data_IF_073270134726
#
_entry.id   IF_073270134726
#
_cell.length_a   1.000
_cell.length_b   1.000
_cell.length_c   1.000
_cell.angle_alpha   90.00
_cell.angle_beta   90.00
_cell.angle_gamma   90.00
#
_symmetry.space_group_name_H-M   'P 1'
#
loop_
_entity.id
_entity.type
_entity.pdbx_description
1 polymer ?
#
# COMPACT_ATOMS: atom_id res chain seq x y z
N UNK A 1 -46.26 16.40 16.87
CA UNK A 1 -45.80 15.42 16.53
C UNK A 1 -44.39 14.79 16.21
N UNK A 2 -43.92 13.92 16.67
CA UNK A 2 -42.56 13.66 16.31
C UNK A 2 -42.57 13.14 14.75
N UNK A 3 -41.91 13.73 14.11
CA UNK A 3 -41.98 13.70 12.42
C UNK A 3 -41.86 11.57 11.88
N UNK A 4 -42.76 11.52 11.29
CA UNK A 4 -42.77 10.07 11.32
C UNK A 4 -41.27 9.49 10.96
N UNK A 5 -40.52 8.60 11.39
CA UNK A 5 -39.35 7.98 11.32
C UNK A 5 -38.60 7.64 9.95
N UNK A 6 -40.16 7.93 8.88
CA UNK A 6 -39.32 7.53 7.73
C UNK A 6 -39.33 8.44 7.08
N UNK A 7 -39.47 9.53 7.23
CA UNK A 7 -39.53 11.77 6.60
C UNK A 7 -38.75 12.08 6.76
N UNK A 8 -37.73 12.49 5.85
CA UNK A 8 -36.49 13.28 5.64
C UNK A 8 -36.70 14.63 5.15
N UNK A 9 -36.26 15.43 5.97
CA UNK A 9 -36.47 17.27 5.55
C UNK A 9 -35.17 17.70 5.20
N UNK A 10 -35.08 18.07 3.58
CA UNK A 10 -33.55 18.19 2.85
C UNK A 10 -34.02 19.87 2.18
N UNK A 11 -33.33 19.99 1.90
CA UNK A 11 -32.94 21.41 0.76
C UNK A 11 -32.00 20.61 -0.74
N UNK A 12 -32.83 20.70 -1.79
CA UNK A 12 -32.03 20.22 -2.71
C UNK A 12 -31.76 21.35 -3.84
N UNK A 13 -30.82 21.28 -4.33
CA UNK A 13 -29.64 22.28 -4.80
C UNK A 13 -29.75 22.11 -6.43
N UNK A 14 -30.01 22.65 -7.44
CA UNK A 14 -29.58 22.93 -9.22
C UNK A 14 -28.97 24.37 -8.99
N UNK A 15 -28.05 24.33 -9.95
CA UNK A 15 -27.28 25.20 -11.02
C UNK A 15 -28.22 26.25 -11.40
N UNK A 16 -27.62 27.46 -10.88
CA UNK A 16 -28.82 28.80 -11.46
C UNK A 16 -30.52 28.69 -10.92
N UNK A 17 -30.70 27.84 -9.93
CA UNK A 17 -31.88 28.15 -9.41
C UNK A 17 -31.85 28.20 -7.73
N UNK A 18 -32.90 28.25 -7.42
CA UNK A 18 -33.00 28.17 -5.67
C UNK A 18 -33.63 27.10 -5.08
N UNK A 19 -32.72 26.77 -4.11
CA UNK A 19 -32.71 25.23 -2.82
C UNK A 19 -34.46 25.32 -2.82
N UNK A 20 -34.94 23.85 -3.19
CA UNK A 20 -35.93 23.48 -2.87
C UNK A 20 -36.04 22.49 -2.00
N UNK A 21 -36.61 23.28 -0.43
CA UNK A 21 -37.46 22.33 0.49
C UNK A 21 -37.80 21.51 0.06
N UNK A 22 -38.11 20.26 0.50
CA UNK A 22 -38.59 19.01 0.27
C UNK A 22 -38.59 17.96 1.65
N UNK A 23 -39.94 17.49 1.86
CA UNK A 23 -40.04 16.13 2.34
C UNK A 23 -39.51 14.73 1.72
N UNK A 24 -38.44 14.12 2.19
CA UNK A 24 -38.28 12.81 0.91
C UNK A 24 -38.94 11.76 2.17
N UNK A 25 -39.85 11.48 1.44
CA UNK A 25 -40.18 9.68 2.15
C UNK A 25 -39.25 8.89 1.96
N UNK A 26 -38.58 7.95 2.97
CA UNK A 26 -37.83 6.83 2.42
C UNK A 26 -38.39 5.78 1.62
N UNK A 27 -39.62 5.19 2.09
CA UNK A 27 -40.35 4.64 1.36
C UNK A 27 -40.82 4.60 0.22
N UNK A 28 -40.55 5.88 -0.57
CA UNK A 28 -40.64 6.08 -1.98
C UNK A 28 -39.50 5.81 -2.50
N UNK A 29 -39.92 5.45 -3.85
CA UNK A 29 -38.71 4.74 -4.54
C UNK A 29 -37.81 6.25 -5.21
N UNK A 30 -35.87 6.32 -5.16
CA UNK A 30 -35.71 7.32 -5.33
C UNK A 30 -35.70 8.07 -7.08
N UNK A 31 -36.32 6.95 -7.49
CA UNK A 31 -36.40 7.41 -9.06
C UNK A 31 -37.36 8.32 -8.81
N UNK A 32 -38.81 8.20 -8.33
CA UNK A 32 -40.20 8.62 -7.92
C UNK A 32 -39.96 10.50 -7.44
N UNK A 33 -38.76 10.39 -6.43
CA UNK A 33 -38.05 11.74 -5.89
C UNK A 33 -37.64 12.55 -6.55
N UNK A 34 -36.42 12.03 -7.55
CA UNK A 34 -36.01 12.37 -8.44
C UNK A 34 -36.77 13.27 -9.62
N UNK A 35 -38.03 12.19 -10.32
CA UNK A 35 -39.00 13.06 -10.83
C UNK A 35 -39.89 14.11 -10.40
N UNK A 36 -40.16 14.19 -9.18
CA UNK A 36 -40.64 14.86 -8.27
C UNK A 36 -39.60 16.61 -8.54
N UNK A 37 -38.83 16.00 -8.08
CA UNK A 37 -37.34 17.04 -8.28
C UNK A 37 -37.41 17.95 -9.57
N UNK A 38 -36.99 17.03 -10.66
CA UNK A 38 -36.93 17.44 -11.99
C UNK A 38 -38.45 18.33 -12.41
N UNK A 39 -39.61 17.51 -12.29
CA UNK A 39 -40.76 18.20 -12.86
C UNK A 39 -40.74 20.07 -11.88
N UNK A 40 -40.53 19.84 -10.76
CA UNK A 40 -40.62 21.85 -10.08
C UNK A 40 -39.66 22.25 -10.81
N UNK A 41 -38.53 21.57 -11.04
CA UNK A 41 -37.37 22.99 -12.02
C UNK A 41 -37.72 22.56 -13.03
N UNK A 42 -38.65 21.85 -14.06
CA UNK A 42 -38.88 21.86 -15.30
C UNK A 42 -38.04 20.89 -16.36
N UNK A 43 -37.46 20.23 -15.67
CA UNK A 43 -36.33 19.11 -16.35
C UNK A 43 -36.67 18.47 -17.12
N UNK A 44 -36.77 18.38 -18.20
CA UNK A 44 -37.17 16.88 -19.06
C UNK A 44 -35.97 15.77 -18.60
N UNK A 45 -36.15 14.13 -18.87
CA UNK A 45 -35.64 13.20 -19.03
C UNK A 45 -34.80 13.07 -17.40
N UNK A 46 -36.05 12.98 -16.51
CA UNK A 46 -35.40 12.77 -15.48
C UNK A 46 -34.68 11.88 -14.76
N UNK A 47 -34.45 10.40 -15.28
CA UNK A 47 -33.66 9.37 -15.93
C UNK A 47 -32.05 9.71 -15.67
N UNK A 48 -31.92 11.08 -16.03
CA UNK A 48 -30.40 11.43 -16.81
C UNK A 48 -30.05 12.01 -15.42
N UNK A 49 -30.49 12.02 -14.28
CA UNK A 49 -30.06 12.71 -12.96
C UNK A 49 -30.41 11.68 -12.11
N UNK A 50 -29.26 12.48 -10.67
CA UNK A 50 -29.29 11.56 -9.60
C UNK A 50 -29.02 12.47 -9.06
N UNK A 51 -29.32 12.02 -6.94
CA UNK A 51 -28.97 12.79 -6.20
C UNK A 51 -27.64 12.51 -5.60
N UNK A 52 -26.89 14.02 -5.36
CA UNK A 52 -25.79 13.65 -4.09
C UNK A 52 -25.54 14.49 -3.05
N UNK A 53 -24.67 14.52 -2.23
CA UNK A 53 -24.61 15.18 -1.40
C UNK A 53 -23.67 16.45 -1.93
N UNK A 54 -24.64 17.69 -1.12
CA UNK A 54 -23.64 19.07 -1.26
C UNK A 54 -22.46 19.57 -0.48
N UNK A 55 -22.33 18.30 0.10
CA UNK A 55 -20.77 18.69 0.65
C UNK A 55 -19.54 18.39 0.34
N UNK A 56 -18.23 18.52 0.95
CA UNK A 56 -17.27 17.76 0.02
C UNK A 56 -16.90 16.74 -0.53
N UNK A 57 -17.50 14.96 0.18
CA UNK A 57 -17.83 14.39 -0.76
C UNK A 57 -18.10 14.49 -2.07
N UNK A 58 -19.41 14.76 -2.42
CA UNK A 58 -20.44 15.07 -3.43
C UNK A 58 -20.38 13.19 -4.15
N UNK A 59 -20.72 12.66 -3.00
CA UNK A 59 -21.20 11.08 -2.81
C UNK A 59 -22.80 11.30 -3.36
N UNK A 60 -22.77 10.10 -4.82
CA UNK A 60 -24.06 10.01 -4.89
C UNK A 60 -25.09 9.18 -4.06
N UNK A 61 -26.30 9.34 -4.26
CA UNK A 61 -27.40 8.90 -3.22
C UNK A 61 -27.76 7.65 -3.89
N UNK A 62 -27.93 6.62 -3.60
CA UNK A 62 -28.49 5.28 -3.82
C UNK A 62 -29.33 4.39 -3.15
N UNK A 63 -30.21 3.88 -3.44
CA UNK A 63 -31.13 2.90 -2.76
C UNK A 63 -30.63 2.46 -1.59
N UNK A 64 -29.42 1.78 -1.68
CA UNK A 64 -28.31 1.16 -0.43
C UNK A 64 -28.10 2.30 0.39
N UNK A 65 -28.01 3.71 0.31
CA UNK A 65 -27.10 4.34 0.85
C UNK A 65 -28.56 5.60 1.76
N UNK A 66 -29.45 5.55 1.18
CA UNK A 66 -30.28 6.65 1.14
C UNK A 66 -30.58 7.04 2.56
N UNK A 67 -30.74 6.00 3.36
CA UNK A 67 -30.63 5.44 4.86
C UNK A 67 -30.23 6.69 5.31
N UNK A 68 -28.95 7.21 5.10
CA UNK A 68 -27.89 7.95 5.69
C UNK A 68 -27.96 9.17 5.33
N UNK A 69 -29.65 9.86 4.73
CA UNK A 69 -29.86 10.93 4.80
C UNK A 69 -30.34 11.42 5.97
N UNK A 70 -30.04 12.33 6.48
CA UNK A 70 -30.52 12.90 7.95
C UNK A 70 -30.97 14.39 7.58
N UNK A 71 -32.23 14.82 8.89
CA UNK A 71 -32.99 16.18 8.80
C UNK A 71 -31.89 17.20 8.59
N UNK A 72 -31.91 18.13 7.51
CA UNK A 72 -31.28 19.46 7.30
C UNK A 72 -30.49 19.23 6.32
N UNK A 73 -29.99 18.04 5.66
CA UNK A 73 -28.66 17.43 4.77
C UNK A 73 -29.05 17.74 3.52
N UNK A 74 -28.44 18.65 3.01
CA UNK A 74 -28.16 19.69 1.51
C UNK A 74 -28.06 18.57 0.45
N UNK A 75 -28.49 18.76 -0.64
CA UNK A 75 -28.40 17.43 -1.58
C UNK A 75 -28.14 18.12 -3.09
N UNK A 76 -27.74 17.89 -3.94
CA UNK A 76 -27.34 18.27 -5.57
C UNK A 76 -27.76 17.50 -6.29
N UNK A 77 -28.79 18.08 -6.89
CA UNK A 77 -29.49 17.41 -8.02
C UNK A 77 -27.97 17.44 -9.65
N UNK A 78 -27.75 16.47 -9.64
CA UNK A 78 -26.46 16.28 -10.75
C UNK A 78 -26.78 15.67 -11.84
N UNK A 79 -26.25 15.09 -13.17
CA UNK A 79 -25.97 14.06 -13.97
C UNK A 79 -26.12 12.27 -13.42
N UNK A 80 -27.00 11.86 -13.94
CA UNK A 80 -26.81 10.36 -13.37
C UNK A 80 -25.32 10.05 -13.33
N UNK A 81 -25.04 8.94 -12.64
CA UNK A 81 -23.32 8.19 -12.08
C UNK A 81 -22.90 7.90 -13.91
N UNK A 82 -24.39 6.86 -14.56
CA UNK A 82 -24.01 6.10 -15.80
C UNK A 82 -23.51 7.19 -16.78
N UNK A 83 -24.21 8.42 -17.25
CA UNK A 83 -24.49 9.40 -18.14
C UNK A 83 -22.86 10.38 -17.64
N UNK A 84 -22.59 10.41 -16.34
CA UNK A 84 -21.89 11.02 -16.81
C UNK A 84 -20.15 10.29 -16.60
N UNK A 85 -20.24 9.39 -16.33
CA UNK A 85 -19.36 8.38 -16.61
C UNK A 85 -18.60 8.18 -17.92
N UNK A 86 -20.12 8.03 -19.02
CA UNK A 86 -19.67 8.31 -19.98
C UNK A 86 -19.60 9.66 -21.14
N UNK A 87 -19.77 10.85 -20.16
CA UNK A 87 -19.46 11.52 -20.89
C UNK A 87 -17.61 12.00 -20.61
N UNK A 88 -17.33 11.78 -19.36
CA UNK A 88 -16.54 11.82 -19.35
C UNK A 88 -15.22 10.88 -19.76
N UNK A 89 -15.60 9.52 -20.36
CA UNK A 89 -14.98 8.21 -20.69
C UNK A 89 -14.54 9.23 -22.29
N UNK A 90 -15.84 9.73 -22.84
CA UNK A 90 -15.35 10.66 -24.34
C UNK A 90 -14.61 11.43 -23.68
N UNK A 91 -14.56 12.56 -23.11
CA UNK A 91 -13.72 13.57 -23.19
C UNK A 91 -12.46 13.43 -22.98
N UNK A 92 -12.04 12.20 -22.25
CA UNK A 92 -10.64 11.37 -21.76
C UNK A 92 -10.30 11.59 -23.12
N UNK A 93 -10.80 11.06 -24.40
CA UNK A 93 -10.48 10.39 -25.24
C UNK A 93 -10.58 11.41 -26.86
N UNK A 94 -10.73 12.70 -26.34
CA UNK A 94 -11.18 13.89 -27.04
C UNK A 94 -9.71 14.28 -27.95
N UNK A 95 -9.38 15.31 -29.02
CA UNK A 95 -8.12 15.59 -29.26
C UNK A 95 -7.85 16.42 -28.34
N UNK A 96 -8.58 17.50 -27.77
CA UNK A 96 -8.16 18.21 -26.51
C UNK A 96 -7.68 18.78 -25.49
N UNK A 97 -6.35 19.22 -25.27
CA UNK A 97 -5.49 18.16 -24.24
C UNK A 97 -5.99 19.16 -22.74
N UNK A 98 -6.76 20.54 -22.99
CA UNK A 98 -7.41 20.81 -22.34
C UNK A 98 -8.90 20.29 -21.42
N UNK A 99 -9.23 19.86 -22.19
CA UNK A 99 -10.72 18.94 -22.48
C UNK A 99 -10.18 17.93 -21.64
N UNK A 100 -9.15 16.83 -22.13
CA UNK A 100 -8.58 15.61 -20.97
C UNK A 100 -8.76 16.27 -20.39
N UNK A 101 -7.65 17.18 -19.44
CA UNK A 101 -7.04 17.51 -18.30
C UNK A 101 -8.11 17.71 -17.28
N UNK A 102 -9.07 18.70 -17.42
CA UNK A 102 -10.37 18.72 -16.87
C UNK A 102 -11.38 17.54 -16.55
N UNK A 103 -11.20 16.90 -18.16
CA UNK A 103 -12.27 15.53 -17.35
C UNK A 103 -11.38 14.79 -17.04
N UNK A 104 -9.81 13.94 -16.59
CA UNK A 104 -9.00 13.94 -16.27
C UNK A 104 -9.13 13.95 -14.03
N UNK A 105 -9.32 15.37 -14.02
CA UNK A 105 -9.21 15.88 -12.79
C UNK A 105 -10.56 15.55 -12.61
N UNK A 106 -11.74 15.85 -13.05
CA UNK A 106 -12.84 15.34 -12.53
C UNK A 106 -12.47 13.93 -12.06
N UNK A 107 -12.56 12.98 -13.19
CA UNK A 107 -12.60 11.48 -12.20
C UNK A 107 -11.98 11.32 -11.89
N UNK A 108 -10.67 11.91 -11.11
CA UNK A 108 -10.32 11.23 -9.71
C UNK A 108 -10.99 12.08 -8.92
N UNK A 109 -11.84 13.32 -8.79
CA UNK A 109 -12.18 13.71 -7.81
C UNK A 109 -13.61 12.39 -7.48
N UNK A 110 -14.04 11.63 -8.74
CA UNK A 110 -15.40 11.22 -8.95
C UNK A 110 -15.19 9.59 -8.55
N UNK A 111 -13.89 9.04 -9.05
CA UNK A 111 -13.54 7.88 -8.62
C UNK A 111 -13.74 7.28 -7.22
N UNK A 112 -13.50 8.69 -6.52
CA UNK A 112 -13.74 8.16 -4.59
C UNK A 112 -15.40 7.48 -4.26
N UNK A 113 -16.06 7.60 -5.67
CA UNK A 113 -17.50 7.02 -5.30
C UNK A 113 -17.85 5.66 -6.10
N UNK A 114 -17.77 4.83 -5.39
CA UNK A 114 -18.29 3.19 -5.34
C UNK A 114 -19.50 3.00 -6.62
N UNK A 115 -20.38 3.90 -6.44
CA UNK A 115 -21.82 4.11 -7.45
C UNK A 115 -20.90 4.71 -8.66
N UNK A 116 -20.42 5.91 -8.95
CA UNK A 116 -19.62 6.25 -9.87
C UNK A 116 -18.60 5.28 -10.83
N UNK A 117 -17.68 5.02 -9.30
CA UNK A 117 -16.69 3.85 -10.10
C UNK A 117 -17.05 2.51 -10.46
N UNK A 118 -18.13 1.91 -10.34
CA UNK A 118 -18.74 0.71 -11.09
C UNK A 118 -19.18 1.71 -12.51
N UNK A 119 -19.87 1.83 -12.75
CA UNK A 119 -20.16 2.53 -14.04
C UNK A 119 -19.01 3.17 -15.06
N UNK A 120 -18.26 3.77 -14.09
CA UNK A 120 -16.94 3.71 -15.62
C UNK A 120 -16.06 2.47 -15.45
N UNK A 121 -16.32 1.39 -14.56
CA UNK A 121 -15.60 0.27 -14.73
C UNK A 121 -16.54 -0.33 -15.77
N UNK A 122 -17.66 -0.22 -15.82
CA UNK A 122 -18.71 -1.11 -16.88
C UNK A 122 -18.06 -0.86 -18.80
N UNK A 123 -17.32 0.71 -18.73
CA UNK A 123 -17.23 1.32 -19.79
C UNK A 123 -16.03 0.86 -20.14
N UNK A 124 -15.04 -0.09 -20.04
CA UNK A 124 -13.62 -0.38 -19.94
C UNK A 124 -12.97 1.22 -19.36
N UNK A 125 -13.06 1.25 -18.56
CA UNK A 125 -12.53 3.02 -18.08
C UNK A 125 -10.88 2.39 -17.37
N UNK A 126 -10.73 1.46 -16.69
CA UNK A 126 -9.23 0.68 -16.54
C UNK A 126 -8.46 0.91 -17.26
N UNK A 127 -8.91 -0.36 -18.85
CA UNK A 127 -7.86 -0.24 -19.95
C UNK A 127 -7.36 0.94 -20.48
N UNK A 128 -9.32 1.86 -20.61
CA UNK A 128 -8.71 3.47 -21.36
C UNK A 128 -6.94 4.29 -19.92
N UNK A 129 -7.24 4.03 -18.89
CA UNK A 129 -6.27 4.73 -18.08
C UNK A 129 -5.19 4.11 -18.14
N UNK A 130 -4.89 2.63 -18.08
CA UNK A 130 -3.79 1.95 -18.31
C UNK A 130 -3.39 2.27 -19.60
N UNK A 131 -3.95 2.06 -20.72
CA UNK A 131 -3.22 2.55 -21.82
C UNK A 131 -2.59 4.04 -22.34
N UNK A 132 -3.43 4.90 -21.40
CA UNK A 132 -3.14 6.39 -21.37
C UNK A 132 -1.60 6.39 -20.29
N UNK A 133 -1.11 5.51 -19.48
CA UNK A 133 -0.15 5.61 -18.59
C UNK A 133 0.85 4.97 -19.06
N UNK A 134 0.71 3.84 -20.31
CA UNK A 134 1.30 3.08 -20.97
C UNK A 134 2.30 3.89 -22.02
N UNK A 135 1.15 4.70 -22.86
CA UNK A 135 1.50 5.33 -24.70
C UNK A 135 1.25 6.33 -24.04
N UNK A 136 0.84 7.46 -22.84
CA UNK A 136 1.10 8.24 -22.95
C UNK A 136 3.23 9.50 -22.47
N UNK A 137 3.61 8.40 -22.34
CA UNK A 137 4.84 9.09 -21.99
C UNK A 137 5.94 8.93 -23.52
N UNK A 138 5.42 8.00 -24.78
CA UNK A 138 6.37 8.21 -25.29
C UNK A 138 5.72 8.95 -26.49
N UNK A 139 4.79 9.25 -26.90
CA UNK A 139 3.31 10.36 -27.69
C UNK A 139 4.00 11.60 -27.30
N UNK A 140 4.27 12.04 -26.13
CA UNK A 140 4.19 13.42 -25.62
C UNK A 140 5.73 13.82 -25.06
N UNK A 141 6.80 12.79 -25.05
CA UNK A 141 8.31 13.70 -25.04
C UNK A 141 8.44 13.92 -25.87
N UNK A 142 8.20 14.00 -27.10
CA UNK A 142 8.33 15.13 -28.59
C UNK A 142 7.98 16.11 -27.97
N UNK A 143 6.79 16.76 -27.13
CA UNK A 143 6.05 18.30 -27.13
C UNK A 143 6.49 18.08 -25.53
N UNK A 144 7.40 17.46 -24.32
CA UNK A 144 7.42 17.98 -23.20
C UNK A 144 8.71 19.20 -23.32
N UNK A 145 9.03 19.04 -24.07
CA UNK A 145 10.28 20.87 -24.11
C UNK A 145 9.25 21.99 -24.56
N UNK A 146 8.08 21.99 -24.53
CA UNK A 146 7.64 22.83 -24.61
C UNK A 146 5.60 23.34 -23.49
N UNK A 147 5.15 22.00 -23.09
CA UNK A 147 4.30 22.08 -22.50
C UNK A 147 4.52 20.55 -20.77
N UNK A 148 5.14 20.89 -20.84
CA UNK A 148 6.07 19.82 -20.01
C UNK A 148 5.11 20.08 -18.09
N UNK A 149 4.53 21.51 -17.65
CA UNK A 149 3.46 21.29 -17.12
C UNK A 149 2.14 20.45 -16.63
N UNK A 150 1.68 20.65 -18.11
CA UNK A 150 0.12 19.94 -18.08
C UNK A 150 0.05 18.59 -17.87
N UNK A 151 1.72 17.82 -18.64
CA UNK A 151 2.01 15.99 -18.89
C UNK A 151 1.74 15.43 -17.05
N UNK A 152 2.27 16.28 -16.16
CA UNK A 152 2.57 15.92 -14.99
C UNK A 152 1.29 15.82 -14.11
N UNK A 153 0.02 17.01 -14.07
CA UNK A 153 -1.10 16.81 -13.76
C UNK A 153 -1.81 15.88 -14.31
N UNK A 154 -1.91 15.78 -15.64
CA UNK A 154 -2.38 14.86 -16.42
C UNK A 154 -2.13 13.55 -16.04
N UNK A 155 -0.76 13.32 -16.35
CA UNK A 155 -0.72 11.88 -15.55
C UNK A 155 -0.66 11.98 -13.91
N UNK A 156 -0.80 12.63 -13.57
CA UNK A 156 -1.21 12.46 -11.85
C UNK A 156 -2.69 12.33 -11.15
N UNK A 157 -3.42 13.40 -12.09
CA UNK A 157 -4.91 12.73 -12.11
C UNK A 157 -5.16 11.14 -12.65
N UNK A 158 -4.64 10.59 -13.53
CA UNK A 158 -4.83 9.49 -14.43
C UNK A 158 -4.58 8.52 -13.23
N UNK A 159 -3.29 8.85 -12.72
CA UNK A 159 -2.96 7.70 -11.67
C UNK A 159 -3.82 7.62 -10.66
N UNK A 160 -3.94 8.77 -9.87
CA UNK A 160 -5.22 9.02 -8.94
C UNK A 160 -6.77 8.34 -9.09
N UNK A 161 -6.96 8.93 -10.38
CA UNK A 161 -7.99 8.37 -10.51
C UNK A 161 -8.18 5.85 -10.94
N UNK A 162 -6.94 5.98 -11.20
CA UNK A 162 -6.81 4.45 -11.23
C UNK A 162 -6.65 4.24 -9.65
N UNK A 163 -5.69 4.61 -8.70
CA UNK A 163 -5.99 4.31 -7.60
C UNK A 163 -7.26 4.21 -6.84
N UNK A 164 -8.18 5.54 -6.78
CA UNK A 164 -9.29 5.67 -6.18
C UNK A 164 -10.16 4.02 -6.70
N UNK A 165 -10.27 4.14 -8.13
CA UNK A 165 -11.23 2.69 -8.84
C UNK A 165 -10.51 1.94 -8.00
N UNK A 166 -9.63 1.63 -8.01
CA UNK A 166 -8.91 -0.08 -7.72
C UNK A 166 -9.33 -0.19 -6.55
N UNK A 167 -9.36 1.12 -5.44
CA UNK A 167 -9.49 0.48 -4.02
C UNK A 167 -10.75 0.51 -3.70
N UNK A 168 -11.49 0.31 -4.45
CA UNK A 168 -12.64 -0.18 -3.90
C UNK A 168 -13.53 -1.94 -4.39
N UNK A 169 -12.23 -2.43 -4.85
CA UNK A 169 -12.19 -4.23 -5.15
C UNK A 169 -13.06 -4.56 -6.12
N UNK A 170 -13.24 -4.00 -6.92
CA UNK A 170 -14.31 -4.23 -8.24
C UNK A 170 -13.51 -4.90 -9.28
N UNK A 171 -12.10 -4.41 -9.76
CA UNK A 171 -11.91 -5.29 -10.09
C UNK A 171 -10.37 -6.22 -10.03
N UNK A 172 -9.94 -7.07 -10.35
CA UNK A 172 -9.13 -7.95 -9.83
C UNK A 172 -7.91 -7.10 -10.50
N UNK A 173 -6.45 -7.36 -9.24
CA UNK A 173 -5.21 -6.67 -10.24
C UNK A 173 -4.50 -7.66 -10.95
N UNK A 174 -4.68 -8.96 -11.23
CA UNK A 174 -4.13 -9.71 -12.30
C UNK A 174 -4.00 -9.60 -13.42
N UNK A 175 -5.69 -8.28 -14.19
CA UNK A 175 -5.68 -8.07 -15.49
C UNK A 175 -4.38 -7.49 -16.22
N UNK A 176 -3.67 -6.71 -15.30
CA UNK A 176 -2.65 -6.10 -15.64
C UNK A 176 -1.37 -6.49 -15.96
N UNK A 177 -1.02 -5.75 -17.66
CA UNK A 177 -0.22 -6.13 -18.26
C UNK A 177 1.29 -5.97 -17.62
N UNK A 178 2.21 -6.73 -18.06
CA UNK A 178 3.84 -6.56 -17.58
C UNK A 178 4.21 -5.14 -18.10
N UNK A 179 3.78 -4.63 -19.49
CA UNK A 179 3.91 -3.01 -19.89
C UNK A 179 3.55 -2.00 -18.94
N UNK A 180 2.43 -2.32 -17.93
CA UNK A 180 1.86 -1.14 -17.33
C UNK A 180 2.40 -0.55 -16.05
N UNK A 181 3.32 -2.36 -15.37
CA UNK A 181 3.88 -2.66 -14.64
C UNK A 181 5.06 -2.01 -14.54
N UNK A 182 5.98 -2.47 -15.64
CA UNK A 182 7.17 -1.49 -16.58
C UNK A 182 7.24 -0.18 -16.51
N UNK A 183 6.02 0.45 -16.72
CA UNK A 183 5.74 1.87 -16.74
C UNK A 183 5.79 2.56 -15.58
N UNK A 184 5.05 1.96 -14.31
CA UNK A 184 4.89 2.28 -13.09
C UNK A 184 5.99 2.36 -12.27
N UNK A 185 6.58 1.15 -12.74
CA UNK A 185 8.33 0.72 -11.84
C UNK A 185 9.27 1.91 -12.62
N UNK A 186 9.07 2.46 -13.92
CA UNK A 186 9.53 3.88 -14.32
C UNK A 186 9.84 4.47 -13.78
N UNK A 187 8.71 5.04 -13.22
CA UNK A 187 8.23 6.26 -12.70
C UNK A 187 9.15 6.46 -11.08
N UNK A 188 9.19 5.15 -10.53
CA UNK A 188 9.96 5.11 -9.32
C UNK A 188 11.65 5.30 -9.30
N UNK A 189 12.50 4.50 -10.80
CA UNK A 189 13.18 4.65 -10.82
C UNK A 189 14.14 5.63 -11.46
N UNK A 190 13.00 6.47 -11.70
CA UNK A 190 13.61 7.92 -12.69
C UNK A 190 14.02 8.82 -11.56
N UNK A 191 15.18 9.85 -11.59
CA UNK A 191 15.61 11.07 -10.64
C UNK A 191 14.91 12.32 -11.23
N UNK A 192 14.05 13.13 -10.25
CA UNK A 192 13.33 14.01 -10.55
C UNK A 192 12.22 14.18 -11.17
N UNK A 193 10.99 13.01 -11.05
CA UNK A 193 9.67 13.19 -11.18
C UNK A 193 9.02 13.74 -10.17
N UNK A 194 7.80 14.70 -10.54
CA UNK A 194 7.13 15.11 -9.66
C UNK A 194 6.63 14.31 -8.88
N UNK A 195 6.54 14.94 -7.42
CA UNK A 195 5.99 14.28 -6.11
C UNK A 195 4.78 13.41 -6.11
N UNK A 196 3.78 14.01 -6.63
CA UNK A 196 2.45 13.21 -6.63
C UNK A 196 2.40 12.13 -7.85
N UNK A 197 2.86 12.15 -8.86
CA UNK A 197 3.33 10.93 -9.29
C UNK A 197 3.95 10.12 -8.75
N UNK A 198 5.23 10.29 -8.25
CA UNK A 198 5.91 9.17 -7.54
C UNK A 198 4.76 8.57 -6.49
N UNK A 199 4.19 9.83 -5.87
CA UNK A 199 3.40 8.77 -4.32
C UNK A 199 2.25 7.86 -5.12
N UNK A 200 1.65 8.10 -6.17
CA UNK A 200 0.83 7.62 -7.18
C UNK A 200 1.36 5.86 -7.01
N UNK A 201 2.55 6.46 -7.63
CA UNK A 201 3.19 4.95 -8.34
C UNK A 201 3.75 4.23 -7.34
N UNK A 202 4.71 4.86 -5.95
CA UNK A 202 4.28 3.29 -4.86
C UNK A 202 3.46 3.18 -4.60
N UNK A 203 2.30 3.93 -4.30
CA UNK A 203 0.95 3.10 -4.03
C UNK A 203 0.76 2.14 -4.94
N UNK A 204 0.81 2.19 -5.90
CA UNK A 204 0.01 1.13 -7.49
C UNK A 204 1.03 -0.33 -6.65
N UNK A 205 2.55 -0.04 -6.60
CA UNK A 205 3.28 -0.86 -6.79
C UNK A 205 3.00 -1.69 -5.48
N UNK A 206 2.63 -1.11 -4.13
CA UNK A 206 1.89 -1.59 -3.32
C UNK A 206 1.25 -2.37 -3.11
N UNK A 207 -0.30 -1.96 -3.68
CA UNK A 207 -1.06 -2.50 -3.68
C UNK A 207 -1.22 -4.00 -4.77
N UNK A 208 0.16 -4.06 -5.97
CA UNK A 208 0.11 -4.70 -6.73
C UNK A 208 0.63 -6.22 -5.92
N UNK A 209 1.89 -5.62 -5.32
CA UNK A 209 2.63 -6.59 -4.20
C UNK A 209 1.66 -7.12 -3.37
N UNK A 210 1.22 -6.40 -2.70
CA UNK A 210 -0.24 -6.89 -1.44
C UNK A 210 -1.41 -7.95 -2.42
N UNK A 211 -1.72 -7.41 -3.17
CA UNK A 211 -2.80 -8.06 -3.80
C UNK A 211 -2.53 -9.64 -4.63
N UNK A 212 -1.13 -9.81 -5.13
CA UNK A 212 -0.90 -10.98 -5.98
C UNK A 212 0.85 -11.77 -5.96
N UNK A 213 0.80 -12.73 -6.01
CA UNK A 213 2.07 -13.06 -5.73
C UNK A 213 2.45 -13.06 -7.16
N UNK A 214 1.87 -13.38 -8.33
CA UNK A 214 2.47 -13.00 -10.18
C UNK A 214 3.00 -11.91 -9.74
N UNK A 215 1.79 -11.18 -9.75
CA UNK A 215 2.56 -9.07 -9.54
C UNK A 215 3.75 -8.97 -8.28
N UNK A 216 3.75 -9.94 -7.51
CA UNK A 216 4.74 -9.56 -6.54
C UNK A 216 6.22 -9.69 -7.38
N UNK A 217 6.06 -11.04 -8.35
CA UNK A 217 7.40 -11.52 -8.77
C UNK A 217 7.53 -10.40 -10.38
N UNK A 218 6.72 -9.89 -10.37
CA UNK A 218 6.61 -8.89 -12.06
C UNK A 218 6.94 -7.87 -11.42
N UNK A 219 6.49 -7.15 -9.82
CA UNK A 219 7.36 -5.66 -9.81
C UNK A 219 8.59 -5.91 -8.25
N UNK A 220 9.11 -7.11 -8.05
CA UNK A 220 10.24 -7.48 -7.57
C UNK A 220 11.69 -7.82 -8.83
N UNK A 221 10.76 -7.69 -10.12
CA UNK A 221 12.34 -7.72 -11.25
C UNK A 221 12.49 -6.72 -11.74
N UNK A 222 11.40 -5.33 -11.33
CA UNK A 222 11.15 -3.99 -12.25
C UNK A 222 11.88 -2.92 -11.09
N UNK A 223 11.47 -3.33 -9.81
CA UNK A 223 12.49 -2.72 -8.78
C UNK A 223 13.43 -3.42 -7.79
N UNK A 224 14.39 -2.63 -7.43
CA UNK A 224 15.15 -3.33 -6.36
C UNK A 224 15.15 -2.56 -5.39
N UNK A 225 15.62 -2.90 -3.86
CA UNK A 225 15.59 -2.27 -2.53
C UNK A 225 16.64 -0.51 -3.12
N UNK A 226 17.49 -1.03 -4.06
CA UNK A 226 18.86 0.32 -4.33
C UNK A 226 18.20 1.56 -4.69
N UNK A 227 17.27 1.11 -5.31
CA UNK A 227 16.66 2.36 -6.33
C UNK A 227 15.38 2.99 -5.53
N UNK A 228 14.95 2.05 -4.41
CA UNK A 228 14.11 3.04 -3.02
C UNK A 228 15.01 3.43 -2.23
N UNK A 229 16.32 3.62 -1.97
CA UNK A 229 16.86 4.38 -1.09
C UNK A 229 16.84 5.56 -1.32
N UNK A 230 17.24 6.21 -2.16
CA UNK A 230 17.10 7.65 -2.59
C UNK A 230 15.90 8.25 -2.35
N UNK A 231 14.64 7.74 -2.41
CA UNK A 231 13.56 8.14 -1.88
C UNK A 231 13.29 7.96 -0.57
N UNK A 232 14.07 7.30 0.18
CA UNK A 232 14.15 7.60 2.17
C UNK A 232 14.98 8.90 2.09
N UNK A 233 15.91 9.08 1.60
CA UNK A 233 17.01 9.87 1.96
C UNK A 233 16.31 11.45 1.54
N UNK A 234 15.42 11.70 1.00
CA UNK A 234 14.17 12.99 0.25
C UNK A 234 13.93 13.58 1.81
N UNK A 235 13.41 14.81 1.79
CA UNK A 235 12.29 15.87 3.01
C UNK A 235 10.98 14.97 2.54
N UNK A 236 10.76 14.63 2.00
CA UNK A 236 8.90 14.53 1.67
C UNK A 236 9.01 12.89 2.63
N UNK A 237 7.85 13.52 3.87
CA UNK A 237 7.61 12.39 4.67
C UNK A 237 6.57 11.28 4.29
N UNK A 238 5.46 11.77 2.82
CA UNK A 238 4.91 11.03 2.42
C UNK A 238 5.52 10.14 1.37
N UNK A 239 6.34 10.58 0.68
CA UNK A 239 7.29 9.39 0.05
C UNK A 239 8.03 8.84 0.95
N UNK A 240 9.03 8.94 1.88
CA UNK A 240 9.11 8.28 2.70
C UNK A 240 8.46 6.81 3.45
N UNK A 241 7.27 7.40 3.52
CA UNK A 241 6.06 6.46 4.24
C UNK A 241 5.74 5.26 2.83
N UNK A 242 5.46 5.97 1.57
CA UNK A 242 5.06 5.20 0.74
C UNK A 242 5.87 4.09 0.38
N UNK A 243 7.46 4.35 0.41
CA UNK A 243 8.95 4.10 0.49
C UNK A 243 8.65 2.29 1.17
N UNK A 244 8.99 3.37 2.38
CA UNK A 244 8.41 1.75 3.43
C UNK A 244 7.56 0.75 3.28
N UNK A 245 6.54 1.39 2.67
CA UNK A 245 5.93 -0.06 2.58
C UNK A 245 5.46 -0.51 1.72
N UNK A 246 6.60 -0.42 0.41
CA UNK A 246 6.98 -1.04 -0.85
C UNK A 246 7.87 -1.91 -0.47
N UNK A 247 8.69 -1.29 0.41
CA UNK A 247 9.90 -2.24 1.21
C UNK A 247 8.69 -3.50 1.39
N UNK A 248 8.02 -2.67 2.43
CA UNK A 248 7.40 -3.95 3.47
C UNK A 248 6.78 -4.82 3.25
N UNK A 249 5.81 -4.59 1.69
CA UNK A 249 5.49 -5.60 0.84
C UNK A 249 5.66 -6.43 0.18
N UNK A 250 7.10 -6.26 -0.36
CA UNK A 250 8.06 -6.61 -1.19
C UNK A 250 8.54 -7.67 -0.36
N UNK A 251 8.73 -7.37 1.38
CA UNK A 251 9.43 -8.50 2.38
C UNK A 251 8.16 -9.31 2.60
N UNK A 252 6.93 -8.90 2.83
CA UNK A 252 5.86 -9.74 3.60
C UNK A 252 5.58 -10.86 2.72
N UNK A 253 5.71 -10.44 1.24
CA UNK A 253 5.28 -11.42 0.18
C UNK A 253 6.39 -12.15 -0.19
N UNK A 254 7.71 -11.65 0.07
CA UNK A 254 8.65 -13.04 -0.12
C UNK A 254 8.78 -13.92 0.20
N UNK A 255 8.67 -15.16 -0.57
CA UNK A 255 9.15 -16.41 -0.24
C UNK A 255 10.09 -16.80 0.94
N UNK A 256 9.92 -18.00 2.06
CA UNK A 256 11.40 -17.87 3.10
C UNK A 256 12.46 -17.67 2.35
N UNK A 257 12.57 -18.54 1.32
CA UNK A 257 14.09 -18.96 0.69
C UNK A 257 14.49 -17.42 0.57
N UNK A 258 13.59 -16.52 -0.31
CA UNK A 258 14.12 -14.93 -0.91
C UNK A 258 14.36 -14.17 0.99
N UNK A 259 13.50 -14.13 1.79
CA UNK A 259 13.37 -13.32 2.52
C UNK A 259 14.42 -13.10 3.26
N UNK A 260 15.40 -13.98 3.95
CA UNK A 260 17.07 -13.87 4.20
C UNK A 260 18.33 -13.37 3.20
N UNK A 261 17.67 -13.33 1.90
CA UNK A 261 18.45 -13.05 0.74
C UNK A 261 17.69 -11.12 1.28
N UNK A 262 17.08 -10.76 0.70
CA UNK A 262 16.32 -9.72 0.53
C UNK A 262 16.81 -9.00 2.22
N UNK A 263 16.91 -9.82 3.26
CA UNK A 263 17.55 -9.26 4.65
C UNK A 263 18.72 -8.96 4.55
N UNK A 264 19.45 -10.14 3.94
CA UNK A 264 21.04 -9.48 3.79
C UNK A 264 21.41 -8.24 2.76
N UNK A 265 20.82 -7.88 2.01
CA UNK A 265 20.60 -6.39 1.31
C UNK A 265 20.06 -5.37 2.22
N UNK A 266 19.02 -5.68 2.44
CA UNK A 266 18.73 -4.25 3.74
C UNK A 266 19.62 -3.68 4.52
N UNK A 267 20.30 -5.22 5.11
CA UNK A 267 22.21 -4.66 5.76
C UNK A 267 23.00 -4.13 4.97
N UNK A 268 22.98 -5.06 3.83
CA UNK A 268 24.62 -4.01 3.11
C UNK A 268 23.87 -2.95 2.40
N UNK A 269 23.01 -2.29 1.79
CA UNK A 269 22.41 -1.27 1.55
C UNK A 269 22.17 -0.64 2.88
N UNK A 270 22.59 -0.65 3.75
CA UNK A 270 22.32 -0.01 5.29
C UNK A 270 21.07 1.16 5.35
N UNK A 271 19.94 0.31 5.10
CA UNK A 271 18.40 0.67 5.16
C UNK A 271 18.13 1.10 6.76
N UNK A 272 18.81 0.46 7.67
CA UNK A 272 18.47 0.75 9.28
C UNK A 272 20.09 2.15 9.73
N UNK A 273 20.38 2.67 8.83
CA UNK A 273 21.24 4.18 9.24
C UNK A 273 20.58 4.97 8.54
N UNK A 274 20.07 4.70 6.89
CA UNK A 274 19.07 5.56 6.85
C UNK A 274 17.65 5.83 7.16
N UNK A 275 16.96 4.70 7.28
CA UNK A 275 15.92 4.96 8.57
C UNK A 275 16.33 6.08 9.89
N UNK A 276 17.22 5.53 10.28
CA UNK A 276 17.70 6.21 11.60
C UNK A 276 17.99 7.79 11.19
N UNK A 277 18.68 7.88 10.33
CA UNK A 277 19.06 9.50 9.91
C UNK A 277 18.13 10.13 9.36
N UNK A 278 17.24 9.75 8.29
CA UNK A 278 16.15 10.53 7.24
C UNK A 278 14.49 10.67 7.65
N UNK A 279 14.82 9.51 8.78
CA UNK A 279 13.07 9.49 9.55
C UNK A 279 12.97 9.54 10.44
N UNK A 280 13.84 8.78 11.47
CA UNK A 280 13.54 8.85 12.94
C UNK A 280 14.81 10.09 13.77
N UNK A 281 15.70 10.26 12.97
CA UNK A 281 16.73 11.74 13.36
C UNK A 281 15.97 13.00 12.47
N UNK A 282 15.00 12.75 11.97
CA UNK A 282 14.49 13.80 10.98
C UNK A 282 14.20 15.26 11.66
N UNK A 283 14.31 16.60 11.44
CA UNK A 283 13.59 17.52 12.27
C UNK A 283 12.16 17.57 12.56
N UNK A 284 11.86 16.58 11.54
CA UNK A 284 10.29 16.67 11.60
C UNK A 284 9.49 15.54 12.65
N UNK A 285 8.35 15.71 13.12
CA UNK A 285 7.52 15.02 14.00
C UNK A 285 7.43 13.72 12.95
N UNK A 286 7.08 12.07 13.64
CA UNK A 286 6.75 11.01 12.86
C UNK A 286 5.58 11.06 12.72
N UNK A 287 4.70 10.96 12.21
CA UNK A 287 3.16 11.04 11.88
C UNK A 287 2.78 9.49 12.26
N UNK A 288 1.41 9.41 12.07
CA UNK A 288 0.67 7.75 12.64
C UNK A 288 1.08 6.77 11.23
N UNK A 289 0.74 7.12 9.80
CA UNK A 289 1.07 6.00 9.27
C UNK A 289 2.69 6.03 8.85
N UNK A 290 3.57 6.85 9.16
CA UNK A 290 4.77 6.58 9.06
C UNK A 290 5.56 5.85 10.20
N UNK A 291 5.00 5.89 11.83
CA UNK A 291 5.30 5.02 12.76
C UNK A 291 4.62 3.25 12.09
N UNK A 292 3.58 3.29 12.20
CA UNK A 292 2.49 2.16 11.44
C UNK A 292 3.64 1.24 10.51
N UNK A 293 4.02 1.87 9.45
CA UNK A 293 4.99 1.31 8.34
C UNK A 293 6.50 1.18 9.10
N UNK A 294 6.94 2.11 10.30
CA UNK A 294 7.95 1.34 10.86
C UNK A 294 8.34 0.13 11.63
N UNK A 295 6.48 0.14 12.73
CA UNK A 295 5.96 -1.28 13.23
C UNK A 295 6.46 -2.01 12.47
N UNK A 296 5.77 -2.30 11.25
CA UNK A 296 5.53 -3.50 10.54
C UNK A 296 6.99 -3.85 9.91
N UNK A 297 7.80 -2.95 9.59
CA UNK A 297 9.30 -3.14 9.09
C UNK A 297 9.67 -3.45 10.59
N UNK A 298 9.61 -3.36 11.48
CA UNK A 298 10.31 -4.06 12.54
C UNK A 298 10.18 -5.63 12.92
N UNK A 299 8.63 -5.89 13.07
CA UNK A 299 8.05 -7.01 12.91
C UNK A 299 8.48 -8.15 12.08
N UNK A 300 8.92 -7.76 10.65
CA UNK A 300 9.11 -8.61 9.40
C UNK A 300 10.59 -8.88 10.27
N UNK A 301 11.43 -8.04 10.19
CA UNK A 301 12.77 -8.11 10.44
C UNK A 301 13.21 -8.69 11.95
N UNK A 302 11.98 -8.51 12.60
CA UNK A 302 11.95 -10.01 13.72
C UNK A 302 12.06 -11.54 13.47
N UNK A 303 10.81 -10.96 12.62
CA UNK A 303 10.15 -12.68 11.97
C UNK A 303 11.53 -13.52 11.42
N UNK A 304 12.69 -12.49 10.83
CA UNK A 304 14.06 -13.49 10.52
C UNK A 304 14.75 -14.18 11.44
N UNK A 305 14.30 -13.90 12.69
CA UNK A 305 15.12 -14.73 13.62
C UNK A 305 14.39 -16.15 14.07
N UNK A 306 12.81 -16.30 13.65
CA UNK A 306 11.96 -17.40 14.21
C UNK A 306 12.69 -18.70 13.53
N UNK A 307 13.00 -18.94 12.21
CA UNK A 307 13.34 -20.14 12.22
C UNK A 307 14.74 -20.28 13.00
N UNK A 308 15.49 -19.47 13.07
CA UNK A 308 16.74 -19.90 13.84
C UNK A 308 15.99 -19.88 15.57
N UNK A 309 15.85 -19.89 15.65
CA UNK A 309 14.57 -19.40 17.06
C UNK A 309 14.02 -21.01 17.65
N UNK A 310 13.60 -21.32 16.30
CA UNK A 310 12.33 -22.80 16.00
C UNK A 310 13.99 -23.93 15.24
N UNK A 311 14.71 -23.63 15.37
CA UNK A 311 15.51 -24.79 14.81
C UNK A 311 16.22 -25.21 16.51
N UNK A 312 16.15 -26.43 16.55
CA UNK A 312 17.50 -26.92 17.32
C UNK A 312 18.27 -27.14 17.38
N UNK A 313 19.39 -27.21 18.06
CA UNK A 313 20.54 -27.66 17.90
C UNK A 313 20.48 -29.70 17.86
N UNK A 314 21.02 -30.18 16.83
CA UNK A 314 21.18 -31.37 16.83
C UNK A 314 22.58 -32.07 17.47
N UNK A 315 22.61 -32.43 18.43
CA UNK A 315 23.71 -33.29 19.57
C UNK A 315 24.46 -34.16 18.94
N UNK A 316 24.42 -34.45 17.49
CA UNK A 316 24.96 -36.03 16.90
C UNK A 316 25.65 -35.01 15.69
N UNK A 317 25.46 -33.40 15.54
CA UNK A 317 26.23 -32.78 14.47
C UNK A 317 27.50 -32.34 14.75
N UNK A 318 28.65 -32.28 14.20
CA UNK A 318 29.92 -32.46 14.58
C UNK A 318 30.04 -30.73 14.30
N UNK A 319 29.31 -30.44 13.38
CA UNK A 319 30.09 -28.79 12.80
C UNK A 319 29.00 -28.05 13.86
N UNK A 320 28.09 -28.21 14.62
CA UNK A 320 27.21 -27.07 15.48
C UNK A 320 28.08 -27.63 17.00
N UNK A 321 28.74 -29.04 17.15
CA UNK A 321 29.28 -29.30 18.40
C UNK A 321 31.05 -28.21 18.24
N UNK A 322 31.10 -28.22 17.33
CA UNK A 322 32.67 -27.21 17.30
C UNK A 322 32.57 -25.88 17.32
N UNK A 323 31.20 -25.00 17.45
CA UNK A 323 30.71 -23.68 17.27
C UNK A 323 30.69 -23.89 18.47
N UNK A 324 30.45 -24.67 19.45
CA UNK A 324 30.67 -24.91 21.14
C UNK A 324 31.42 -25.49 21.90
N UNK A 325 32.57 -25.89 21.01
CA UNK A 325 33.54 -26.04 21.76
C UNK A 325 34.39 -24.73 21.31
N UNK A 326 34.36 -23.75 20.76
CA UNK A 326 34.84 -22.80 20.08
C UNK A 326 35.11 -22.28 21.02
N UNK A 327 33.46 -21.46 21.58
CA UNK A 327 32.83 -20.19 22.55
C UNK A 327 33.85 -21.06 24.25
N UNK A 328 33.97 -22.17 24.11
CA UNK A 328 34.74 -23.18 25.10
C UNK A 328 35.95 -22.26 25.22
N UNK A 329 36.56 -22.24 23.61
CA UNK A 329 37.95 -22.43 23.64
C UNK A 329 38.51 -20.33 23.70
N UNK A 330 37.44 -19.78 23.36
CA UNK A 330 37.95 -18.55 23.38
C UNK A 330 37.86 -17.88 24.86
N UNK A 331 37.09 -18.69 25.88
CA UNK A 331 36.57 -18.14 27.29
C UNK A 331 37.49 -18.94 28.02
N UNK A 332 38.63 -19.79 27.74
CA UNK A 332 38.99 -20.75 28.73
C UNK A 332 40.82 -20.72 28.76
N UNK A 333 40.79 -21.23 26.85
CA UNK A 333 42.07 -21.66 26.46
C UNK A 333 43.00 -20.30 26.29
N UNK A 334 42.51 -19.16 26.24
CA UNK A 334 42.71 -17.52 26.14
C UNK A 334 43.41 -17.17 27.02
N UNK A 335 43.86 -17.82 28.22
CA UNK A 335 44.12 -17.11 29.33
C UNK A 335 45.08 -18.63 29.46
N UNK A 336 45.26 -19.46 28.95
CA UNK A 336 45.62 -21.11 29.54
C UNK A 336 47.18 -20.89 28.97
N UNK A 337 48.31 -21.03 30.21
CA UNK A 337 49.63 -21.36 29.29
C UNK A 337 49.94 -23.01 28.97
N UNK A 338 51.24 -23.44 28.03
CA UNK A 338 50.77 -24.43 27.46
C UNK A 338 51.26 -25.77 27.42
N UNK A 339 51.18 -26.24 29.51
CA UNK A 339 52.04 -26.76 29.94
C UNK A 339 50.53 -27.60 30.22
N UNK A 340 49.37 -27.87 29.92
CA UNK A 340 48.54 -29.12 30.06
C UNK A 340 47.89 -30.02 29.34
N UNK A 341 48.89 -29.99 28.28
CA UNK A 341 48.77 -30.75 26.69
C UNK A 341 48.74 -32.67 26.82
N UNK A 342 49.54 -32.95 28.06
CA UNK A 342 49.99 -34.24 28.06
C UNK A 342 48.93 -35.09 29.35
N UNK A 343 48.00 -34.63 28.87
CA UNK A 343 46.67 -35.39 29.86
C UNK A 343 46.05 -36.72 29.39
N UNK A 344 46.26 -38.02 30.12
CA UNK A 344 44.87 -38.97 29.76
C UNK A 344 43.14 -38.11 29.14
N UNK A 345 43.10 -38.93 27.92
CA UNK A 345 41.62 -38.49 27.90
C UNK A 345 40.27 -38.32 28.28
N UNK A 346 41.00 -39.24 29.57
CA UNK A 346 39.79 -38.96 30.68
C UNK A 346 39.89 -37.38 31.59
N UNK A 347 41.04 -37.22 31.85
CA UNK A 347 41.49 -35.80 32.36
C UNK A 347 41.14 -34.94 31.16
N UNK A 348 40.86 -34.86 30.04
CA UNK A 348 40.72 -33.70 29.11
C UNK A 348 38.78 -33.88 28.85
N UNK A 349 38.00 -34.93 28.90
CA UNK A 349 36.90 -35.22 28.81
C UNK A 349 36.46 -34.37 30.43
N UNK A 350 37.11 -34.48 32.03
CA UNK A 350 36.74 -33.97 32.79
C UNK A 350 36.92 -32.67 32.61
N UNK A 351 37.86 -31.92 32.41
CA UNK A 351 38.35 -30.53 32.43
C UNK A 351 37.16 -29.98 31.41
N UNK A 352 36.59 -30.30 30.37
CA UNK A 352 35.54 -29.77 29.51
C UNK A 352 34.71 -29.75 30.08
N UNK A 353 33.82 -30.70 30.71
CA UNK A 353 32.86 -30.88 31.85
C UNK A 353 32.91 -29.71 32.74
N UNK A 354 33.37 -29.47 33.24
CA UNK A 354 33.74 -28.81 34.39
C UNK A 354 33.93 -26.97 33.64
N UNK A 355 34.65 -27.12 32.92
CA UNK A 355 34.10 -25.79 31.86
C UNK A 355 33.01 -25.32 31.08
N UNK A 356 32.39 -26.08 31.19
CA UNK A 356 31.00 -26.29 30.39
C UNK A 356 29.95 -25.89 31.44
N UNK A 357 30.67 -26.45 32.79
CA UNK A 357 29.66 -26.18 33.89
C UNK A 357 29.62 -24.63 34.65
N UNK A 358 30.96 -24.36 34.50
CA UNK A 358 31.67 -22.94 34.29
C UNK A 358 30.87 -21.73 33.47
N UNK A 359 30.54 -22.28 31.97
CA UNK A 359 29.64 -21.00 31.25
C UNK A 359 28.57 -21.48 31.83
N UNK A 360 27.66 -21.85 32.86
CA UNK A 360 26.76 -21.67 32.95
C UNK A 360 25.43 -22.87 32.16
N UNK A 361 26.28 -24.16 31.59
CA UNK A 361 25.16 -25.04 31.02
C UNK A 361 24.65 -25.55 31.88
N UNK A 362 23.18 -26.34 31.90
CA UNK A 362 22.88 -26.32 33.28
C UNK A 362 22.84 -28.56 33.06
N UNK A 363 23.02 -29.16 31.77
CA UNK A 363 23.08 -30.80 32.14
C UNK A 363 23.45 -30.84 30.45
N UNK A 364 24.61 -31.82 30.74
CA UNK A 364 25.24 -32.77 29.07
C UNK A 364 25.12 -33.78 28.98
N UNK A 365 24.46 -34.07 29.22
CA UNK A 365 23.90 -35.66 28.73
C UNK A 365 23.49 -35.57 27.26
N UNK A 366 23.71 -36.48 26.50
CA UNK A 366 23.71 -36.13 24.93
C UNK A 366 22.10 -35.42 24.22
N UNK A 367 21.15 -36.04 25.18
CA UNK A 367 20.06 -36.26 24.96
C UNK A 367 18.95 -34.55 25.72
N UNK A 368 19.92 -33.78 26.36
CA UNK A 368 19.38 -32.53 27.42
C UNK A 368 20.43 -31.23 26.90
N UNK A 369 21.05 -31.46 25.84
CA UNK A 369 21.86 -30.05 25.43
C UNK A 369 20.48 -28.66 25.68
N UNK A 370 21.20 -27.78 26.29
CA UNK A 370 20.17 -26.30 26.24
C UNK A 370 19.95 -25.92 24.52
N UNK A 371 20.48 -25.82 24.03
CA UNK A 371 20.03 -25.27 22.77
C UNK A 371 19.19 -26.60 21.79
N UNK A 372 18.77 -27.82 22.53
CA UNK A 372 18.11 -28.70 21.58
C UNK A 372 16.69 -28.01 22.39
N UNK A 373 16.40 -26.90 23.09
CA UNK A 373 15.16 -26.65 23.51
C UNK A 373 14.46 -25.22 22.33
N UNK A 374 13.67 -25.04 21.79
CA UNK A 374 12.97 -24.33 21.79
C UNK A 374 12.02 -23.34 22.75
N UNK A 375 11.71 -21.76 22.55
CA UNK A 375 10.49 -21.08 23.82
C UNK A 375 9.70 -21.79 23.90
N UNK A 376 9.37 -21.66 24.67
CA UNK A 376 7.73 -22.14 24.49
C UNK A 376 6.91 -21.47 23.32
N UNK A 377 6.09 -22.06 22.42
CA UNK A 377 4.64 -21.24 22.02
C UNK A 377 3.54 -21.22 23.76
N UNK A 378 3.78 -19.46 23.18
CA UNK A 378 2.52 -18.76 23.84
C UNK A 378 2.20 -18.48 22.27
N UNK A 379 1.04 -19.49 21.85
CA UNK A 379 0.37 -19.84 21.00
C UNK A 379 -0.67 -18.54 21.67
N UNK A 380 -0.70 -17.47 21.36
CA UNK A 380 -2.53 -16.72 21.08
C UNK A 380 -2.51 -16.30 19.56
#
# INVERSE_FOLDING_TARGET
MPPPADIVKVAIEWPGAYPKLMEIDQKKPLSAIIKEVCDGWSLANHEYFALQHADSSNFYITEKNRNEIKNGTILRLTTSPAQNAHQLHERIQSSSMDAKLEALKDLASLSRDVTFAQEFINLDGISLLTQMVESGTERYQKLQKIMKPCFGDMLSFTLTAFVELMDHGIVSWDTFSVAFIKKIASFVNKSAIDVSILQRSLAILESMVLNSHDLYQKVAQEITIGQLIPHLQGTDQEIQTYTIAVINALFLKAPDEKRQEMANILAQKQLRSIILTHVIRAQRAINNEMAHQLYVLQVLTFNLLEDRMMTKMDPQDQAQRDIIFELRRIAFDAESEPNNSSGSMEKRKSMYTRDYKKLGFIVMSHSHHPLCRRPYNTSR
#
